data_IF_994148649340
#
_entry.id   IF_994148649340
#
_cell.length_a   1.000
_cell.length_b   1.000
_cell.length_c   1.000
_cell.angle_alpha   90.00
_cell.angle_beta   90.00
_cell.angle_gamma   90.00
#
_symmetry.space_group_name_H-M   'P 1'
#
loop_
_entity.id
_entity.type
_entity.pdbx_description
1 polymer ?
#
# COMPACT_ATOMS: atom_id res chain seq x y z
N UNK A 1 10.04 -5.29 22.73
CA UNK A 1 8.53 -5.90 23.50
C UNK A 1 7.57 -4.84 23.30
N UNK A 2 7.43 -3.67 23.12
CA UNK A 2 5.97 -3.36 23.33
C UNK A 2 4.95 -3.31 21.98
N UNK A 3 6.03 -2.96 20.87
CA UNK A 3 4.66 -3.30 19.74
C UNK A 3 3.96 -4.96 19.96
N UNK A 4 5.12 -5.70 20.04
CA UNK A 4 4.72 -7.14 20.12
C UNK A 4 3.36 -7.40 21.25
N UNK A 5 3.54 -6.95 22.52
CA UNK A 5 2.67 -7.10 23.22
C UNK A 5 1.37 -6.17 22.99
N UNK A 6 1.58 -4.94 22.24
CA UNK A 6 -0.22 -4.69 21.68
C UNK A 6 -0.30 -5.16 20.43
N UNK A 7 0.59 -5.44 19.72
CA UNK A 7 -0.05 -6.40 18.41
C UNK A 7 -0.97 -8.04 19.01
N UNK A 8 -0.24 -8.53 20.24
CA UNK A 8 -0.66 -9.57 20.94
C UNK A 8 -2.57 -9.10 21.43
N UNK A 9 -2.41 -8.16 22.03
CA UNK A 9 -3.38 -7.54 22.93
C UNK A 9 -4.55 -7.37 21.63
N UNK A 10 -4.20 -7.05 20.22
CA UNK A 10 -5.29 -6.97 19.08
C UNK A 10 -5.54 -8.38 18.77
N UNK A 11 -4.75 -8.91 18.31
CA UNK A 11 -5.22 -10.44 17.90
C UNK A 11 -5.79 -10.77 19.24
N UNK A 12 -5.69 -11.12 20.72
CA UNK A 12 -6.59 -11.74 21.48
C UNK A 12 -8.08 -10.93 21.28
N UNK A 13 -8.04 -9.94 21.47
CA UNK A 13 -9.27 -9.00 20.89
C UNK A 13 -9.94 -9.50 19.84
N UNK A 14 -9.56 -9.80 18.49
CA UNK A 14 -10.03 -10.17 17.57
C UNK A 14 -10.53 -11.70 17.67
N UNK A 15 -9.70 -12.48 18.39
CA UNK A 15 -10.17 -13.60 19.07
C UNK A 15 -11.42 -13.86 19.29
N UNK A 16 -11.27 -12.79 20.69
CA UNK A 16 -12.63 -13.01 21.03
C UNK A 16 -13.68 -12.55 20.85
N UNK A 17 -13.13 -11.13 19.53
CA UNK A 17 -14.41 -10.81 18.85
C UNK A 17 -15.18 -11.45 17.69
N UNK A 18 -14.14 -12.40 17.04
CA UNK A 18 -14.36 -13.77 16.29
C UNK A 18 -15.90 -15.12 16.77
N UNK A 19 -15.98 -14.40 18.36
CA UNK A 19 -17.18 -15.62 18.79
C UNK A 19 -18.70 -14.66 18.82
N UNK A 20 -18.28 -13.26 18.80
CA UNK A 20 -19.92 -12.99 18.63
C UNK A 20 -20.22 -12.95 17.29
N UNK A 21 -21.54 -12.56 17.64
CA UNK A 21 -21.91 -12.58 15.82
C UNK A 21 -22.01 -11.82 14.95
N UNK A 22 -21.17 -12.12 14.02
CA UNK A 22 -21.00 -11.52 12.75
C UNK A 22 -20.98 -12.22 11.18
N UNK A 23 -20.87 -11.69 10.46
CA UNK A 23 -20.73 -12.24 8.54
C UNK A 23 -19.90 -13.10 9.09
N UNK A 24 -19.86 -14.36 8.03
CA UNK A 24 -19.46 -15.58 7.52
C UNK A 24 -17.83 -14.77 7.00
N UNK A 25 -16.88 -14.35 7.47
CA UNK A 25 -16.00 -14.14 6.79
C UNK A 25 -14.82 -15.22 6.88
N UNK A 26 -14.03 -15.46 5.83
CA UNK A 26 -13.29 -16.70 5.99
C UNK A 26 -12.14 -15.77 7.10
N UNK A 27 -10.92 -16.61 7.32
CA UNK A 27 -9.38 -16.83 7.94
C UNK A 27 -9.00 -15.53 7.16
N UNK A 28 -8.25 -15.50 6.31
CA UNK A 28 -7.88 -14.85 5.69
C UNK A 28 -8.36 -12.79 5.58
N UNK A 29 -9.13 -12.56 5.85
CA UNK A 29 -9.42 -10.85 5.93
C UNK A 29 -9.32 -11.07 7.53
N UNK A 30 -9.10 -11.41 8.36
CA UNK A 30 -8.94 -11.27 9.60
C UNK A 30 -7.41 -11.17 9.90
N UNK A 31 -6.57 -12.33 9.02
CA UNK A 31 -5.27 -12.39 9.20
C UNK A 31 -4.84 -10.48 8.69
N UNK A 32 -5.46 -10.52 7.48
CA UNK A 32 -4.77 -8.75 6.64
C UNK A 32 -5.44 -7.93 8.34
N UNK A 33 -6.73 -7.97 8.18
CA UNK A 33 -6.91 -7.18 9.49
C UNK A 33 -5.69 -6.72 10.87
N UNK A 34 -5.25 -8.06 11.03
CA UNK A 34 -4.43 -8.05 12.07
C UNK A 34 -2.28 -7.66 11.43
N UNK A 35 -2.38 -7.71 10.30
CA UNK A 35 -1.49 -7.34 9.40
C UNK A 35 -1.41 -5.69 9.16
N UNK A 36 -2.96 -5.30 9.21
CA UNK A 36 -2.90 -3.72 9.15
C UNK A 36 -2.58 -2.91 10.34
N UNK A 37 -2.86 -3.58 12.02
CA UNK A 37 -2.88 -3.38 12.95
C UNK A 37 -1.16 -3.35 12.94
N UNK A 38 -0.47 -3.93 12.72
CA UNK A 38 0.63 -3.89 12.78
C UNK A 38 2.18 -3.40 12.13
N UNK A 39 1.28 -2.96 10.63
CA UNK A 39 1.65 -2.61 9.53
C UNK A 39 1.61 -0.91 10.39
N UNK A 40 0.40 -0.60 11.22
CA UNK A 40 0.71 0.97 12.02
C UNK A 40 1.02 1.07 12.47
N UNK A 41 0.83 -0.16 13.95
CA UNK A 41 2.09 0.04 14.87
C UNK A 41 3.95 0.30 14.59
N UNK A 42 4.33 -0.32 13.82
CA UNK A 42 5.38 -0.72 13.17
C UNK A 42 5.86 0.94 13.13
N UNK A 43 4.78 1.57 11.41
CA UNK A 43 4.76 2.79 11.17
C UNK A 43 4.90 4.23 11.51
N UNK A 44 3.98 3.67 13.28
CA UNK A 44 3.75 4.75 14.09
C UNK A 44 5.41 4.90 14.67
N UNK A 45 6.32 3.66 14.98
CA UNK A 45 7.40 3.80 15.12
C UNK A 45 8.45 4.22 14.44
N UNK A 46 8.41 3.96 13.33
CA UNK A 46 9.25 4.55 12.65
C UNK A 46 9.16 6.31 12.30
N UNK A 47 7.69 6.61 12.62
CA UNK A 47 7.55 7.45 12.50
C UNK A 47 8.05 8.25 13.78
N UNK A 48 8.03 8.16 15.18
CA UNK A 48 8.49 8.97 16.23
C UNK A 48 10.10 8.64 16.48
N UNK A 49 10.67 7.95 15.80
CA UNK A 49 12.26 7.90 15.93
C UNK A 49 13.18 8.12 14.43
N UNK A 50 12.06 8.21 13.43
CA UNK A 50 13.00 8.41 12.18
C UNK A 50 13.01 10.15 11.93
N UNK A 51 14.32 10.64 11.68
CA UNK A 51 14.64 12.21 11.37
C UNK A 51 13.77 12.73 10.31
N UNK A 52 14.21 12.30 9.39
CA UNK A 52 13.94 12.47 7.74
C UNK A 52 12.53 11.76 7.40
N UNK A 53 12.16 12.51 6.63
CA UNK A 53 10.57 11.94 5.76
C UNK A 53 9.66 11.43 6.95
N UNK A 54 9.40 11.52 8.26
CA UNK A 54 9.12 10.70 9.19
C UNK A 54 7.22 11.29 9.05
N UNK A 55 7.11 11.87 8.26
CA UNK A 55 5.13 12.36 7.87
C UNK A 55 4.68 11.26 6.88
N UNK A 56 5.60 10.74 5.81
CA UNK A 56 5.34 9.89 5.14
C UNK A 56 5.12 8.58 6.26
N UNK A 57 5.98 7.99 7.18
CA UNK A 57 5.26 7.12 8.09
C UNK A 57 3.86 7.18 9.19
N UNK A 58 3.70 8.59 9.10
CA UNK A 58 2.56 8.85 10.25
C UNK A 58 1.51 8.68 9.44
N UNK A 59 1.35 9.24 7.50
CA UNK A 59 0.21 9.12 6.88
C UNK A 59 0.00 7.08 6.39
N UNK A 60 1.10 6.46 6.59
CA UNK A 60 0.96 4.96 6.49
C UNK A 60 0.66 4.41 7.64
N UNK A 61 0.87 5.01 8.86
CA UNK A 61 0.40 4.48 9.94
C UNK A 61 -0.96 4.92 10.27
N UNK A 62 -1.36 6.22 9.90
CA UNK A 62 -3.33 7.03 9.97
C UNK A 62 -4.00 5.89 9.26
N UNK A 63 -3.33 5.21 7.86
CA UNK A 63 -4.20 4.59 6.67
C UNK A 63 -4.25 3.44 7.33
N UNK A 64 -3.37 2.74 7.75
CA UNK A 64 -3.49 1.32 8.26
C UNK A 64 -4.13 1.43 9.26
N UNK A 65 -3.96 1.88 10.58
CA UNK A 65 -4.69 2.02 10.98
C UNK A 65 -6.25 1.71 10.92
N UNK A 66 -6.60 2.43 9.78
CA UNK A 66 -8.55 2.73 9.63
C UNK A 66 -8.29 1.33 9.04
N UNK A 67 -7.90 0.79 8.05
CA UNK A 67 -7.87 0.05 7.84
C UNK A 67 -8.33 -1.28 8.58
N UNK A 68 -7.51 -1.48 9.72
CA UNK A 68 -7.83 -2.08 10.58
C UNK A 68 -8.67 -2.14 11.26
N UNK A 69 -9.26 -1.08 11.89
CA UNK A 69 -10.78 -0.90 12.26
C UNK A 69 -12.08 -1.09 11.29
N UNK A 70 -11.68 -1.36 9.96
CA UNK A 70 -12.72 -2.30 8.80
C UNK A 70 -13.26 -3.09 9.31
N UNK A 71 -12.25 -4.02 10.61
CA UNK A 71 -13.45 -4.95 11.22
C UNK A 71 -14.90 -5.03 11.65
N UNK A 72 -14.54 -3.79 12.17
CA UNK A 72 -16.07 -3.23 12.81
C UNK A 72 -17.47 -3.57 11.79
N UNK A 73 -16.99 -3.52 10.73
CA UNK A 73 -18.23 -3.40 10.23
C UNK A 73 -18.57 -4.78 9.43
N UNK A 74 -18.17 -5.67 9.94
CA UNK A 74 -18.45 -7.71 9.44
C UNK A 74 -19.61 -8.08 10.76
N UNK A 75 -19.38 -7.08 12.28
CA UNK A 75 -20.59 -7.20 13.11
C UNK A 75 -21.64 -6.14 13.20
N UNK A 76 -22.14 -5.80 12.08
CA UNK A 76 -23.32 -4.97 11.50
C UNK A 76 -24.28 -5.98 10.81
N UNK A 77 -25.12 -6.04 11.69
CA UNK A 77 -26.82 -6.73 10.50
C UNK A 77 -27.82 -7.18 11.76
N UNK A 78 -28.50 -7.20 10.99
CA UNK A 78 -30.35 -7.84 11.82
C UNK A 78 -29.89 -9.36 12.61
N UNK A 79 -29.20 -10.02 12.67
CA UNK A 79 -28.43 -10.68 13.50
C UNK A 79 -27.29 -11.60 13.60
N UNK A 80 -26.37 -9.67 13.70
CA UNK A 80 -25.18 -9.42 13.73
C UNK A 80 -24.79 -9.11 15.23
N UNK A 81 -24.57 -8.69 15.81
CA UNK A 81 -23.67 -7.64 17.25
C UNK A 81 -24.39 -7.00 17.35
N UNK A 82 -25.09 -6.08 16.75
CA UNK A 82 -25.33 -4.30 16.46
C UNK A 82 -25.99 -4.07 15.22
N UNK A 83 -27.05 -3.16 15.34
CA UNK A 83 -27.60 -2.28 13.99
C UNK A 83 -28.53 -4.10 12.96
N UNK A 84 -28.61 -3.06 11.95
CA UNK A 84 -29.66 -3.82 11.05
C UNK A 84 -29.23 -4.20 9.72
N UNK A 85 -29.48 -5.29 8.95
CA UNK A 85 -28.93 -5.40 7.49
C UNK A 85 -28.64 -3.83 6.58
N UNK A 86 -29.78 -3.28 6.64
CA UNK A 86 -29.50 -1.91 6.20
C UNK A 86 -28.59 -1.05 6.39
N UNK A 87 -28.30 -0.60 8.04
CA UNK A 87 -27.10 -0.14 8.30
C UNK A 87 -25.55 -0.92 8.03
N UNK A 88 -25.61 -2.25 7.79
CA UNK A 88 -24.34 -2.94 7.81
C UNK A 88 -24.15 -3.08 6.23
N UNK A 89 -25.32 -2.81 5.77
CA UNK A 89 -24.52 -2.57 4.03
C UNK A 89 -24.12 -1.29 3.84
N UNK A 90 -25.25 -0.13 4.18
CA UNK A 90 -24.64 1.06 4.42
C UNK A 90 -23.10 1.51 4.70
N UNK A 91 -22.47 1.04 5.72
CA UNK A 91 -21.58 1.53 6.62
C UNK A 91 -20.15 0.61 5.65
N UNK A 92 -20.73 -0.73 5.26
CA UNK A 92 -19.78 -1.40 4.00
C UNK A 92 -19.04 -0.89 2.96
N UNK A 93 -20.50 -0.45 2.35
CA UNK A 93 -20.10 0.50 0.87
C UNK A 93 -19.62 1.66 1.21
N UNK A 94 -19.52 2.78 2.16
CA UNK A 94 -19.33 4.16 2.51
C UNK A 94 -18.10 4.19 3.07
N UNK A 95 -17.32 3.14 4.17
CA UNK A 95 -16.24 2.94 4.04
C UNK A 95 -15.45 2.42 2.98
N UNK A 96 -15.80 1.89 2.17
CA UNK A 96 -14.65 1.94 1.24
C UNK A 96 -14.39 3.68 0.64
N UNK A 97 -14.96 4.28 0.19
CA UNK A 97 -14.97 5.81 0.06
C UNK A 97 -13.81 6.30 0.93
N UNK A 98 -14.02 5.98 2.01
CA UNK A 98 -12.72 7.44 3.27
C UNK A 98 -11.99 5.83 3.02
N UNK A 99 -11.63 4.68 2.83
CA UNK A 99 -10.17 3.87 2.54
C UNK A 99 -9.75 3.85 1.45
N UNK A 100 -10.50 4.23 0.48
CA UNK A 100 -9.85 4.42 -1.09
C UNK A 100 -9.41 5.66 -1.06
N UNK A 101 -9.99 7.27 -0.24
CA UNK A 101 -9.07 8.20 0.32
C UNK A 101 -7.32 8.31 1.04
N UNK A 102 -8.00 7.75 1.89
CA UNK A 102 -6.35 7.58 2.81
C UNK A 102 -5.37 6.63 1.92
N UNK A 103 -5.53 5.41 1.07
CA UNK A 103 -4.30 4.98 0.73
C UNK A 103 -4.09 5.96 -0.49
N UNK A 104 -5.29 6.87 -1.80
CA UNK A 104 -4.66 7.53 -1.90
C UNK A 104 -4.16 8.73 -2.00
N UNK A 105 -4.43 9.39 -0.73
CA UNK A 105 -3.65 10.35 -0.41
C UNK A 105 -2.09 10.23 0.43
N UNK A 106 -1.92 8.76 0.74
CA UNK A 106 -0.63 8.60 1.22
C UNK A 106 0.36 8.31 -0.27
N UNK A 107 -0.44 7.69 -1.37
CA UNK A 107 0.56 7.77 -1.96
C UNK A 107 0.76 9.25 -2.65
N UNK A 108 -0.55 9.54 -2.97
CA UNK A 108 0.03 11.02 -3.62
C UNK A 108 0.97 11.62 -3.20
N UNK A 109 1.16 11.62 -1.74
CA UNK A 109 1.40 12.53 -0.81
C UNK A 109 3.41 12.09 -0.59
N UNK A 110 3.59 11.08 -0.96
CA UNK A 110 4.60 10.29 -1.10
C UNK A 110 5.28 11.04 -2.96
N UNK A 111 4.64 10.81 -3.49
CA UNK A 111 4.57 11.02 -5.12
C UNK A 111 5.05 12.65 -4.99
N UNK A 112 4.05 13.82 -4.43
CA UNK A 112 4.64 14.90 -4.05
C UNK A 112 5.60 15.69 -4.03
N UNK A 113 6.18 14.68 -2.63
CA UNK A 113 6.86 15.17 -1.83
C UNK A 113 8.41 14.85 -3.03
N UNK A 114 8.45 13.39 -3.48
CA UNK A 114 9.14 13.43 -5.03
C UNK A 114 9.49 14.16 -5.79
N UNK A 115 8.57 14.47 -6.42
CA UNK A 115 8.62 15.38 -7.68
C UNK A 115 8.44 16.62 -7.41
N UNK A 116 8.18 17.11 -6.56
CA UNK A 116 8.35 18.96 -6.04
C UNK A 116 9.59 19.28 -4.98
N UNK A 117 10.05 18.18 -4.29
CA UNK A 117 11.00 18.04 -3.22
C UNK A 117 11.03 19.14 -2.37
N UNK A 118 9.60 19.50 -2.33
CA UNK A 118 9.50 20.42 -1.00
C UNK A 118 9.59 20.49 -0.02
N UNK A 119 10.45 21.14 1.10
CA UNK A 119 10.81 20.51 2.21
C UNK A 119 9.87 20.99 3.40
N UNK A 120 9.08 21.55 3.17
CA UNK A 120 8.03 22.46 3.84
C UNK A 120 6.68 21.11 3.65
N UNK A 121 6.29 20.59 4.70
CA UNK A 121 5.43 19.17 5.34
C UNK A 121 4.34 19.99 4.93
N UNK A 122 4.06 21.42 5.58
CA UNK A 122 3.06 21.97 5.22
C UNK A 122 2.34 22.28 3.79
N UNK A 123 3.58 22.42 2.69
CA UNK A 123 2.96 23.30 1.37
C UNK A 123 3.15 21.24 0.82
N UNK A 124 3.32 20.17 0.88
CA UNK A 124 3.57 19.10 0.46
C UNK A 124 2.15 18.68 1.20
N UNK A 125 1.71 18.53 2.37
CA UNK A 125 0.22 18.45 2.58
C UNK A 125 -1.02 19.09 1.86
N UNK A 126 -0.67 20.86 1.41
CA UNK A 126 -1.31 21.55 0.64
C UNK A 126 -1.51 20.97 -0.81
N UNK A 127 -0.24 21.00 -1.65
CA UNK A 127 -0.29 20.24 -2.66
C UNK A 127 -0.82 18.77 -2.86
N UNK A 128 -0.45 18.02 -1.84
CA UNK A 128 -1.50 16.52 -1.99
C UNK A 128 -3.09 16.75 -1.98
N UNK A 129 -3.45 17.80 -1.28
CA UNK A 129 -5.00 18.52 -0.85
C UNK A 129 -5.63 18.38 -2.06
N UNK A 130 -4.88 19.57 -3.11
CA UNK A 130 -5.31 20.78 -4.06
C UNK A 130 -5.38 19.37 -5.56
N UNK A 131 -4.41 18.44 -5.22
CA UNK A 131 -4.72 17.57 -6.33
C UNK A 131 -5.43 16.20 -6.41
N UNK A 132 -6.13 15.86 -4.65
CA UNK A 132 -6.79 14.57 -4.27
C UNK A 132 -7.93 15.03 -4.24
N UNK A 133 -8.42 16.43 -3.72
CA UNK A 133 -9.46 16.94 -3.36
C UNK A 133 -10.64 17.14 -4.23
N UNK A 134 -10.39 17.86 -5.65
CA UNK A 134 -11.12 17.93 -6.66
C UNK A 134 -11.40 16.73 -7.52
N UNK A 135 -10.44 15.85 -7.25
CA UNK A 135 -10.76 14.72 -7.71
C UNK A 135 -12.36 13.70 -6.56
N UNK A 136 -12.22 13.59 -5.72
CA UNK A 136 -12.57 13.26 -4.77
C UNK A 136 -13.93 13.58 -4.95
N UNK A 137 -13.64 15.10 -4.99
CA UNK A 137 -15.29 16.17 -4.78
C UNK A 137 -16.32 15.78 -5.63
N UNK A 138 -15.36 15.80 -7.39
CA UNK A 138 -16.23 15.51 -8.09
C UNK A 138 -16.93 13.73 -8.34
N UNK A 139 -15.78 12.74 -8.24
CA UNK A 139 -16.37 11.53 -8.06
C UNK A 139 -17.70 11.69 -7.08
N UNK A 140 -17.22 12.12 -6.03
CA UNK A 140 -18.24 10.85 -4.86
C UNK A 140 -19.00 12.21 -3.70
N UNK A 141 -19.22 13.62 -4.44
CA UNK A 141 -20.23 14.43 -4.45
C UNK A 141 -21.30 14.24 -3.97
N UNK A 142 -22.20 13.51 -5.04
CA UNK A 142 -23.70 12.97 -4.64
C UNK A 142 -23.55 11.95 -3.54
N UNK A 143 -22.70 11.11 -3.31
CA UNK A 143 -22.84 10.24 -1.94
C UNK A 143 -22.36 10.44 -0.72
N UNK A 144 -21.73 11.80 -0.37
CA UNK A 144 -21.04 13.33 0.53
C UNK A 144 -22.72 13.66 0.97
N UNK A 145 -23.67 14.32 -0.48
CA UNK A 145 -24.21 15.56 0.15
C UNK A 145 -25.62 14.46 0.10
N UNK A 146 -25.86 13.32 -0.20
CA UNK A 146 -27.08 12.70 -0.23
C UNK A 146 -27.07 11.20 0.68
N UNK A 147 -27.60 10.91 1.61
CA UNK A 147 -27.68 10.12 2.62
C UNK A 147 -28.08 9.01 2.20
N UNK A 148 -29.00 9.33 1.37
CA UNK A 148 -29.59 8.23 0.29
C UNK A 148 -28.93 8.13 -1.02
N UNK A 149 -28.36 8.19 -1.49
CA UNK A 149 -27.85 8.15 -2.62
C UNK A 149 -27.13 6.70 -3.01
N UNK A 150 -26.48 6.28 -2.66
CA UNK A 150 -26.09 4.64 -2.30
C UNK A 150 -27.66 3.97 -2.46
N UNK A 151 -29.15 4.19 -2.09
CA UNK A 151 -30.15 3.12 -2.33
C UNK A 151 -30.85 3.55 -3.19
N UNK A 152 -30.73 4.88 -3.48
CA UNK A 152 -31.16 5.41 -5.00
C UNK A 152 -30.41 4.61 -6.23
N UNK A 153 -28.98 4.69 -6.39
CA UNK A 153 -28.32 4.27 -7.64
C UNK A 153 -27.79 2.85 -7.51
N UNK A 154 -27.48 2.76 -8.74
CA UNK A 154 -27.27 1.06 -8.70
C UNK A 154 -25.22 0.70 -8.34
N UNK A 155 -25.70 0.37 -7.29
CA UNK A 155 -23.83 -0.33 -6.85
C UNK A 155 -23.03 0.25 -7.46
N UNK A 156 -23.04 -0.35 -8.62
CA UNK A 156 -22.17 -0.61 -10.05
C UNK A 156 -21.49 1.17 -10.29
N UNK A 157 -22.46 1.86 -9.99
CA UNK A 157 -21.71 3.32 -10.10
C UNK A 157 -21.09 3.58 -9.59
N UNK A 158 -21.16 3.71 -7.71
CA UNK A 158 -19.54 3.54 -6.67
C UNK A 158 -18.97 2.56 -6.77
N UNK A 159 -18.56 1.47 -7.47
CA UNK A 159 -17.06 0.78 -7.78
C UNK A 159 -16.95 1.65 -9.25
N UNK A 160 -17.54 1.98 -10.56
CA UNK A 160 -17.19 3.29 -11.31
C UNK A 160 -16.05 4.30 -10.65
N UNK A 161 -16.64 4.34 -9.39
CA UNK A 161 -16.34 5.73 -9.19
C UNK A 161 -14.50 6.00 -8.31
N UNK A 162 -14.72 4.47 -7.32
CA UNK A 162 -13.96 3.92 -6.90
C UNK A 162 -12.89 3.39 -7.76
N UNK A 163 -12.97 2.80 -8.82
CA UNK A 163 -12.01 2.56 -10.01
C UNK A 163 -11.58 3.70 -10.43
N UNK A 164 -12.27 4.63 -10.76
CA UNK A 164 -11.51 5.98 -11.71
C UNK A 164 -10.79 7.07 -10.41
N UNK A 165 -10.93 6.55 -9.14
CA UNK A 165 -10.50 7.38 -7.99
C UNK A 165 -9.31 6.66 -7.76
N UNK A 166 -8.93 5.26 -7.66
CA UNK A 166 -7.99 5.19 -7.50
C UNK A 166 -6.73 5.02 -8.93
N UNK A 167 -7.01 5.36 -10.05
CA UNK A 167 -6.09 5.11 -11.47
C UNK A 167 -5.26 6.81 -11.18
N UNK A 168 -5.86 7.51 -10.16
CA UNK A 168 -5.01 8.72 -10.05
C UNK A 168 -3.84 8.53 -8.84
N UNK A 169 -3.99 7.71 -8.08
CA UNK A 169 -2.53 7.98 -7.29
C UNK A 169 -1.61 6.78 -8.35
N UNK A 170 -2.71 5.41 -8.62
CA UNK A 170 -1.57 4.69 -9.54
C UNK A 170 -0.87 5.57 -10.87
N UNK A 171 -1.29 6.38 -11.26
CA UNK A 171 -0.76 7.54 -12.41
C UNK A 171 0.81 8.24 -11.67
N UNK A 172 0.37 8.72 -10.45
CA UNK A 172 1.55 9.10 -9.13
C UNK A 172 2.49 7.96 -8.79
N UNK A 173 2.25 6.89 -8.81
CA UNK A 173 3.48 5.80 -8.41
C UNK A 173 4.31 6.29 -10.21
N UNK A 174 3.38 6.15 -11.11
CA UNK A 174 4.64 5.82 -12.28
C UNK A 174 4.96 7.14 -12.86
N UNK A 175 4.68 8.01 -12.14
CA UNK A 175 5.53 9.60 -12.47
C UNK A 175 6.82 9.66 -10.98
N UNK A 176 6.21 9.16 -10.23
CA UNK A 176 7.29 9.29 -9.24
C UNK A 176 8.49 7.60 -9.38
N UNK A 177 7.95 7.23 -10.40
CA UNK A 177 9.04 5.96 -10.61
C UNK A 177 10.21 6.28 -11.48
N UNK A 178 9.35 7.39 -12.83
CA UNK A 178 9.72 7.98 -13.82
C UNK A 178 10.96 8.91 -13.38
N UNK A 179 10.35 10.13 -12.27
CA UNK A 179 10.65 11.27 -11.32
C UNK A 179 12.41 10.51 -10.89
N UNK A 180 11.90 9.38 -10.65
CA UNK A 180 13.28 8.81 -9.65
C UNK A 180 14.42 7.73 -10.48
N UNK A 181 13.94 7.49 -12.14
CA UNK A 181 14.97 6.99 -12.70
C UNK A 181 15.37 8.62 -13.35
N UNK A 182 14.81 10.20 -13.53
CA UNK A 182 15.67 10.74 -14.24
C UNK A 182 16.07 11.71 -13.38
N UNK A 183 15.52 12.20 -12.03
CA UNK A 183 16.57 12.52 -11.25
C UNK A 183 16.37 12.00 -9.74
N UNK A 184 17.99 12.01 -9.49
CA UNK A 184 18.50 11.34 -8.62
C UNK A 184 18.34 12.49 -7.14
N UNK A 185 16.67 12.54 -6.56
CA UNK A 185 16.23 12.84 -5.51
C UNK A 185 16.42 12.16 -4.53
N UNK A 186 16.93 11.41 -3.17
CA UNK A 186 16.91 10.79 -2.55
C UNK A 186 15.50 10.81 -1.35
N UNK A 187 14.85 10.02 -1.10
CA UNK A 187 13.77 9.24 -0.90
C UNK A 187 14.03 8.05 -0.01
N UNK A 188 15.03 7.21 0.29
CA UNK A 188 15.27 6.06 0.86
C UNK A 188 14.78 5.22 -0.02
N UNK A 189 15.72 3.83 0.04
CA UNK A 189 15.39 2.82 -0.32
C UNK A 189 14.20 2.00 0.08
N UNK A 190 14.14 2.38 1.52
CA UNK A 190 12.44 2.02 2.18
C UNK A 190 11.59 2.34 1.71
N UNK A 191 11.15 3.82 1.18
CA UNK A 191 10.23 4.24 0.43
C UNK A 191 9.64 4.38 -0.21
N UNK A 192 11.22 3.76 -1.48
CA UNK A 192 10.72 3.39 -3.25
C UNK A 192 10.57 1.95 -2.82
N UNK A 193 10.80 1.16 -1.86
CA UNK A 193 10.21 -0.35 -1.83
C UNK A 193 8.96 0.08 -1.29
N UNK A 194 8.13 0.89 -0.10
CA UNK A 194 6.86 1.03 -0.09
C UNK A 194 6.16 1.16 -0.88
N UNK A 195 6.64 2.56 -1.82
CA UNK A 195 5.83 2.54 -3.24
C UNK A 195 5.96 1.80 -4.52
N UNK A 196 6.39 0.53 -4.77
CA UNK A 196 6.50 -0.28 -5.01
C UNK A 196 5.11 -1.64 -4.17
N UNK A 197 5.13 -1.98 -3.04
CA UNK A 197 4.26 -2.71 -2.95
C UNK A 197 3.29 -1.83 -2.80
N UNK A 198 2.28 -0.75 -2.62
CA UNK A 198 1.72 -0.13 -2.91
C UNK A 198 1.04 0.40 -4.15
N UNK A 199 2.02 0.23 -5.58
CA UNK A 199 1.53 -0.14 -7.05
C UNK A 199 0.95 -1.72 -6.95
N UNK A 200 1.25 -2.92 -6.50
CA UNK A 200 0.85 -3.97 -6.12
C UNK A 200 -0.47 -3.77 -5.47
N UNK A 201 -1.03 -3.34 -4.52
CA UNK A 201 -2.02 -3.02 -3.21
C UNK A 201 -3.11 -2.46 -4.79
N UNK A 202 -2.70 -1.23 -5.01
CA UNK A 202 -3.45 -0.66 -5.61
C UNK A 202 -4.11 -1.04 -7.23
N UNK A 203 -2.91 -2.25 -7.65
CA UNK A 203 -3.48 -2.39 -8.95
C UNK A 203 -4.67 -3.58 -9.03
N UNK A 204 -3.88 -4.52 -7.68
CA UNK A 204 -5.20 -5.46 -6.80
C UNK A 204 -6.58 -4.93 -6.89
N UNK A 205 -6.42 -3.89 -5.94
CA UNK A 205 -7.36 -2.93 -5.98
C UNK A 205 -8.67 -2.58 -6.93
N UNK A 206 -8.03 -1.85 -8.12
CA UNK A 206 -8.37 -2.16 -9.32
C UNK A 206 -9.39 -2.67 -10.15
N UNK A 207 -8.57 -4.10 -10.21
CA UNK A 207 -8.88 -5.44 -10.60
C UNK A 207 -10.60 -5.98 -9.67
N UNK A 208 -9.91 -5.42 -8.54
CA UNK A 208 -11.48 -6.46 -7.76
C UNK A 208 -12.66 -5.14 -7.95
N UNK A 209 -12.34 -4.29 -8.39
CA UNK A 209 -13.32 -3.32 -8.36
C UNK A 209 -13.89 -3.26 -10.05
N UNK A 210 -12.99 -3.41 -11.02
CA UNK A 210 -13.52 -3.99 -12.23
C UNK A 210 -13.92 -5.03 -12.44
N UNK A 211 -13.71 -5.85 -11.12
CA UNK A 211 -14.63 -7.07 -11.48
C UNK A 211 -16.36 -7.27 -10.61
N UNK A 212 -16.11 -6.04 -9.55
CA UNK A 212 -17.46 -5.62 -9.24
C UNK A 212 -18.50 -5.04 -10.66
N UNK A 213 -17.92 -4.05 -10.85
CA UNK A 213 -18.41 -3.24 -12.29
C UNK A 213 -18.69 -4.20 -13.18
N UNK A 214 -18.20 -5.56 -13.41
CA UNK A 214 -18.63 -6.43 -14.26
C UNK A 214 -19.45 -7.74 -13.77
N UNK A 215 -19.35 -7.39 -12.45
CA UNK A 215 -20.40 -9.00 -11.82
C UNK A 215 -19.31 -10.13 -12.15
N UNK A 216 -18.27 -10.30 -12.58
CA UNK A 216 -17.67 -11.33 -11.83
C UNK A 216 -16.75 -11.50 -11.12
N UNK A 217 -17.29 -13.00 -10.92
CA UNK A 217 -17.34 -13.97 -9.54
C UNK A 217 -15.74 -13.91 -9.10
N UNK A 218 -14.93 -13.38 -7.97
CA UNK A 218 -13.99 -13.56 -8.15
C UNK A 218 -13.69 -14.46 -6.81
N UNK A 219 -12.64 -15.38 -7.12
CA UNK A 219 -12.38 -16.82 -6.25
C UNK A 219 -11.29 -15.89 -5.02
N UNK A 220 -11.45 -16.12 -4.04
CA UNK A 220 -10.57 -15.48 -2.96
C UNK A 220 -8.67 -15.38 -2.91
N UNK A 221 -8.42 -15.23 -4.31
CA UNK A 221 -6.90 -14.85 -5.08
C UNK A 221 -6.56 -13.63 -4.55
N UNK A 222 -7.53 -12.55 -4.82
CA UNK A 222 -7.42 -11.25 -4.69
C UNK A 222 -6.79 -11.17 -2.60
N UNK A 223 -7.31 -11.76 -1.71
CA UNK A 223 -7.52 -12.18 -0.53
C UNK A 223 -5.86 -12.45 -0.38
N UNK A 224 -5.17 -13.20 -0.75
CA UNK A 224 -3.98 -13.88 -1.14
C UNK A 224 -3.15 -13.19 -1.47
N UNK A 225 -2.97 -11.99 -2.66
CA UNK A 225 -2.45 -11.11 -3.37
C UNK A 225 -2.07 -10.10 -1.81
N UNK A 226 -3.34 -9.38 -1.18
CA UNK A 226 -3.42 -8.45 -0.46
C UNK A 226 -2.30 -9.13 0.92
N UNK A 227 -2.28 -10.30 1.02
CA UNK A 227 -1.93 -10.79 2.26
C UNK A 227 -0.20 -10.49 2.25
N UNK A 228 0.34 -11.51 1.26
CA UNK A 228 1.23 -11.43 0.53
C UNK A 228 1.84 -9.91 0.37
N UNK A 229 1.23 -9.05 -0.06
CA UNK A 229 1.76 -7.63 -0.31
C UNK A 229 1.34 -6.74 1.16
N UNK A 230 1.35 -6.90 2.24
CA UNK A 230 1.03 -6.54 3.53
C UNK A 230 2.44 -7.07 4.38
N UNK A 231 2.32 -8.37 4.16
CA UNK A 231 3.62 -8.94 4.54
C UNK A 231 5.12 -8.66 4.19
N UNK A 232 5.31 -8.81 2.46
CA UNK A 232 5.77 -7.68 1.75
C UNK A 232 6.18 -6.03 2.55
N UNK A 233 5.54 -5.59 2.64
CA UNK A 233 4.80 -4.05 3.05
C UNK A 233 5.43 -4.45 4.89
N UNK A 234 5.66 -5.32 5.54
CA UNK A 234 5.79 -5.31 7.33
C UNK A 234 7.15 -5.36 7.32
N UNK A 235 7.68 -6.22 6.36
CA UNK A 235 9.10 -6.70 6.03
C UNK A 235 10.07 -5.32 6.21
N UNK A 236 9.66 -4.50 4.99
CA UNK A 236 10.56 -3.36 4.62
C UNK A 236 10.01 -2.66 5.35
N UNK A 237 9.43 -2.47 6.65
CA UNK A 237 8.69 -1.22 7.33
C UNK A 237 10.03 -2.08 8.43
N UNK A 238 9.93 -3.27 9.14
CA UNK A 238 10.69 -3.81 9.81
C UNK A 238 12.68 -3.66 9.60
N UNK A 239 12.72 -3.64 8.44
CA UNK A 239 13.89 -3.30 8.28
C UNK A 239 14.50 -2.14 8.09
N UNK A 240 13.44 -0.99 8.25
CA UNK A 240 13.66 0.37 8.67
C UNK A 240 14.09 0.59 9.91
N UNK A 241 12.95 -0.12 10.88
CA UNK A 241 13.05 -0.60 12.54
C UNK A 241 14.37 -0.11 13.21
N UNK A 242 14.94 -1.79 12.05
CA UNK A 242 16.01 -2.29 12.66
C UNK A 242 17.39 -1.62 12.41
N UNK A 243 17.22 -0.62 10.96
CA UNK A 243 18.40 0.39 10.59
C UNK A 243 18.36 1.48 11.85
N UNK A 244 17.42 2.06 11.95
CA UNK A 244 17.28 3.40 12.84
C UNK A 244 17.90 2.86 14.28
N UNK A 245 17.44 1.68 14.52
CA UNK A 245 17.93 1.20 16.16
C UNK A 245 18.82 0.93 15.80
N UNK A 246 20.19 0.53 14.81
CA UNK A 246 21.29 -0.14 14.45
C UNK A 246 22.04 1.65 14.71
N UNK A 247 23.38 0.98 15.23
CA UNK A 247 24.74 2.12 15.94
C UNK A 247 24.85 3.06 14.99
N UNK A 248 24.91 2.80 13.68
CA UNK A 248 25.29 3.32 12.07
C UNK A 248 23.88 3.85 12.17
N UNK A 249 22.68 3.82 11.88
CA UNK A 249 21.42 4.70 12.07
C UNK A 249 21.69 5.80 12.85
N UNK A 250 22.09 5.53 14.44
CA UNK A 250 21.87 6.52 15.24
C UNK A 250 23.24 7.30 15.31
N UNK A 251 24.35 6.79 14.47
CA UNK A 251 25.26 7.81 14.02
C UNK A 251 24.62 8.80 12.45
N UNK A 252 24.28 8.20 12.08
CA UNK A 252 23.31 9.14 11.05
C UNK A 252 22.57 9.79 11.57
N UNK A 253 21.55 9.83 12.14
CA UNK A 253 20.50 10.58 12.68
C UNK A 253 21.07 11.77 13.80
N UNK A 254 22.07 11.23 14.89
CA UNK A 254 22.98 12.55 15.16
C UNK A 254 23.77 13.81 14.53
N UNK A 255 23.96 12.82 13.62
CA UNK A 255 24.62 13.98 12.11
C UNK A 255 23.81 14.70 11.74
N UNK A 256 22.29 14.41 11.33
CA UNK A 256 21.35 14.97 11.02
C UNK A 256 20.68 16.01 11.84
N UNK A 257 20.65 15.72 12.97
CA UNK A 257 19.96 16.68 14.18
C UNK A 257 21.34 17.66 14.62
N UNK A 258 22.56 17.71 14.33
CA UNK A 258 23.93 18.64 14.22
C UNK A 258 23.82 19.89 13.53
N UNK A 259 22.85 19.94 12.59
CA UNK A 259 22.71 21.26 11.75
C UNK A 259 23.25 21.21 10.25
N UNK A 260 24.06 19.73 9.97
CA UNK A 260 24.40 19.19 8.87
C UNK A 260 23.56 19.06 8.21
N UNK A 261 21.98 20.10 7.29
CA UNK A 261 21.63 19.87 6.38
C UNK A 261 21.96 19.38 5.38
N UNK A 262 23.20 19.67 5.00
CA UNK A 262 23.45 19.21 4.00
C UNK A 262 23.74 17.99 3.28
N UNK A 263 24.00 17.47 4.76
CA UNK A 263 24.60 15.59 4.47
C UNK A 263 23.06 14.95 4.02
N UNK A 264 22.23 15.27 4.36
CA UNK A 264 20.53 14.45 3.75
C UNK A 264 20.88 13.46 2.73
N UNK A 265 21.10 13.82 1.88
CA UNK A 265 21.57 13.02 0.57
C UNK A 265 22.47 12.24 0.66
N UNK A 266 23.52 12.20 1.21
CA UNK A 266 25.05 11.31 1.69
C UNK A 266 24.28 10.04 1.95
N UNK A 267 23.90 10.33 3.26
CA UNK A 267 23.19 9.45 4.55
C UNK A 267 22.53 8.15 3.88
N UNK A 268 21.42 8.48 3.03
CA UNK A 268 20.82 7.45 2.00
C UNK A 268 21.35 6.64 1.00
N UNK A 269 22.50 7.28 0.37
CA UNK A 269 23.44 7.24 -0.44
C UNK A 269 24.29 5.99 0.42
N UNK A 270 24.77 5.98 1.41
CA UNK A 270 25.05 4.69 2.38
C UNK A 270 24.71 3.85 2.95
N UNK A 271 23.49 3.69 3.47
CA UNK A 271 22.46 2.92 4.34
C UNK A 271 22.05 1.81 2.92
N UNK A 272 23.11 1.71 1.69
CA UNK A 272 22.93 0.73 0.75
C UNK A 272 23.32 -0.88 1.38
N UNK A 273 23.90 -0.58 2.45
CA UNK A 273 24.41 -1.79 3.08
C UNK A 273 23.70 -2.58 3.82
N UNK A 274 22.49 -2.36 4.37
CA UNK A 274 21.51 -2.63 5.24
C UNK A 274 20.21 -3.86 4.29
N UNK A 275 20.75 -3.74 3.02
CA UNK A 275 20.07 -4.74 2.33
C UNK A 275 20.83 -5.51 1.13
N UNK A 276 21.82 -6.09 1.89
CA UNK A 276 22.44 -7.17 1.14
C UNK A 276 21.84 -7.97 0.01
N UNK A 277 20.58 -8.88 0.85
CA UNK A 277 19.82 -10.03 0.61
C UNK A 277 19.10 -9.46 -1.14
N UNK A 278 17.91 -8.34 -0.23
CA UNK A 278 17.55 -7.67 -1.65
C UNK A 278 18.30 -7.25 -3.25
N UNK A 279 19.81 -6.66 -2.48
CA UNK A 279 20.88 -6.24 -3.69
C UNK A 279 21.44 -7.60 -4.04
N UNK A 280 21.24 -8.96 -3.55
CA UNK A 280 21.90 -9.88 -4.23
C UNK A 280 20.74 -10.69 -4.82
N UNK A 281 19.19 -10.44 -4.71
CA UNK A 281 18.26 -10.70 -5.31
C UNK A 281 17.97 -9.95 -6.86
N UNK A 282 18.29 -8.51 -6.68
CA UNK A 282 18.23 -7.78 -7.45
C UNK A 282 19.39 -7.46 -8.27
N UNK A 283 20.69 -8.43 -7.96
CA UNK A 283 21.57 -8.08 -9.18
C UNK A 283 21.50 -9.70 -9.46
N UNK A 284 21.14 -10.82 -8.86
CA UNK A 284 20.51 -11.87 -9.71
C UNK A 284 19.85 -11.71 -10.68
N UNK A 285 18.86 -10.80 -10.56
CA UNK A 285 17.63 -10.65 -10.69
C UNK A 285 18.28 -9.74 -12.53
N UNK A 286 19.02 -9.07 -12.64
CA UNK A 286 19.72 -8.33 -13.31
C UNK A 286 20.61 -9.01 -14.19
N UNK A 287 21.37 -9.83 -13.57
CA UNK A 287 22.13 -11.21 -14.57
C UNK A 287 21.56 -11.74 -14.87
N UNK A 288 20.31 -12.28 -14.47
CA UNK A 288 19.42 -13.07 -15.11
C UNK A 288 18.29 -12.59 -15.85
N UNK A 289 18.62 -11.57 -16.12
CA UNK A 289 17.27 -10.59 -16.85
C UNK A 289 16.35 -11.64 -17.56
N UNK A 290 17.05 -11.97 -18.55
CA UNK A 290 16.13 -12.85 -19.65
C UNK A 290 15.80 -14.23 -19.29
N UNK A 291 16.41 -14.56 -18.01
CA UNK A 291 15.67 -15.88 -17.43
C UNK A 291 14.63 -15.58 -16.59
N UNK A 292 14.79 -14.44 -15.99
CA UNK A 292 13.11 -14.04 -15.18
C UNK A 292 12.22 -13.61 -16.10
N UNK A 293 12.43 -12.82 -17.17
CA UNK A 293 11.51 -12.46 -18.09
C UNK A 293 11.14 -14.09 -18.74
N UNK A 294 12.25 -15.02 -18.77
CA UNK A 294 11.33 -16.24 -19.58
C UNK A 294 10.91 -17.16 -18.45
N UNK A 295 10.92 -17.13 -17.40
CA UNK A 295 10.23 -17.79 -16.19
C UNK A 295 9.15 -17.07 -16.28
N UNK A 296 8.59 -15.70 -16.19
CA UNK A 296 7.20 -14.76 -16.12
C UNK A 296 6.79 -15.28 -17.50
N UNK A 297 7.31 -15.11 -19.19
CA UNK A 297 6.54 -15.59 -19.80
C UNK A 297 6.12 -16.90 -19.90
N UNK A 298 6.75 -18.21 -19.38
CA UNK A 298 6.59 -19.64 -19.38
C UNK A 298 5.64 -19.99 -18.27
N UNK A 299 5.19 -18.52 -17.28
CA UNK A 299 4.76 -19.16 -16.17
C UNK A 299 2.95 -18.09 -17.30
N UNK A 300 3.53 -17.07 -17.42
CA UNK A 300 1.85 -16.41 -18.87
C UNK A 300 1.29 -17.52 -19.42
N UNK A 301 2.33 -18.21 -20.13
CA UNK A 301 2.14 -19.34 -21.20
C UNK A 301 1.51 -20.40 -20.42
N UNK A 302 2.01 -20.94 -19.12
CA UNK A 302 1.69 -21.93 -18.63
C UNK A 302 -0.05 -21.99 -17.75
N UNK A 303 -0.06 -20.74 -17.49
CA UNK A 303 -1.29 -20.23 -16.92
C UNK A 303 -2.89 -20.46 -18.77
N UNK A 304 -2.25 -20.03 -19.59
CA UNK A 304 -2.86 -20.34 -20.81
C UNK A 304 -3.49 -21.52 -20.89
N UNK A 305 -2.59 -22.74 -20.70
CA UNK A 305 -2.52 -24.50 -20.76
C UNK A 305 -3.51 -24.72 -19.81
N UNK A 306 -3.87 -24.18 -18.91
CA UNK A 306 -4.71 -25.05 -17.49
C UNK A 306 -5.68 -24.19 -17.99
N UNK A 307 -7.09 -24.95 -17.82
CA UNK A 307 -8.56 -24.77 -18.03
C UNK A 307 -8.72 -23.99 -16.55
N UNK A 308 -8.45 -22.49 -16.62
CA UNK A 308 -8.66 -21.60 -15.66
C UNK A 308 -9.80 -20.61 -16.16
N UNK A 309 -10.67 -20.05 -15.11
CA UNK A 309 -11.67 -19.23 -15.98
C UNK A 309 -11.17 -17.75 -16.20
N UNK A 310 -11.15 -17.32 -17.80
CA UNK A 310 -10.47 -16.20 -18.00
C UNK A 310 -10.05 -15.31 -16.72
N UNK A 311 -11.06 -14.78 -16.18
CA UNK A 311 -10.99 -13.95 -15.06
C UNK A 311 -9.58 -14.22 -14.35
N UNK A 312 -9.42 -15.17 -14.10
CA UNK A 312 -8.26 -15.61 -13.08
C UNK A 312 -7.19 -15.75 -13.72
N UNK A 313 -6.85 -16.67 -15.24
CA UNK A 313 -5.90 -15.83 -16.30
C UNK A 313 -5.45 -14.51 -16.23
N UNK A 314 -6.40 -13.13 -16.20
CA UNK A 314 -6.03 -12.18 -16.45
C UNK A 314 -5.44 -11.79 -15.06
N UNK A 315 -5.95 -12.09 -13.97
CA UNK A 315 -5.42 -11.59 -12.17
C UNK A 315 -4.21 -12.28 -12.86
N UNK A 316 -3.36 -13.90 -12.54
CA UNK A 316 -2.62 -13.84 -12.60
C UNK A 316 -1.60 -13.08 -13.69
N UNK A 317 -2.36 -13.07 -15.19
CA UNK A 317 -1.43 -12.30 -15.97
C UNK A 317 -0.78 -11.08 -15.63
N UNK A 318 -1.56 -10.24 -14.88
CA UNK A 318 -1.32 -9.10 -14.25
C UNK A 318 -0.34 -8.45 -13.23
N UNK A 319 -0.77 -9.53 -12.47
CA UNK A 319 0.02 -9.44 -10.79
C UNK A 319 1.59 -9.92 -11.29
N UNK A 320 1.67 -10.70 -12.68
CA UNK A 320 2.84 -11.19 -13.12
C UNK A 320 3.74 -10.33 -13.67
N UNK A 321 2.87 -8.55 -14.63
CA UNK A 321 3.24 -7.68 -15.53
C UNK A 321 3.30 -6.59 -14.28
N UNK A 322 2.74 -6.70 -12.77
CA UNK A 322 2.85 -5.54 -11.48
C UNK A 322 4.43 -6.11 -11.04
N UNK A 323 4.46 -7.24 -11.16
CA UNK A 323 5.80 -7.69 -10.63
C UNK A 323 7.08 -7.41 -11.46
N UNK A 324 6.66 -7.88 -12.98
CA UNK A 324 7.81 -7.77 -14.03
C UNK A 324 8.13 -5.91 -14.31
N UNK A 325 7.39 -5.06 -13.97
CA UNK A 325 7.34 -4.13 -13.74
C UNK A 325 8.18 -3.28 -12.45
N UNK A 326 7.60 -3.67 -11.64
CA UNK A 326 8.59 -3.57 -9.89
C UNK A 326 10.19 -4.08 -10.32
N UNK A 327 10.45 -5.57 -10.76
CA UNK A 327 11.68 -5.70 -10.98
C UNK A 327 12.77 -5.00 -12.07
N UNK A 328 12.07 -4.77 -12.98
CA UNK A 328 12.43 -4.12 -14.20
C UNK A 328 12.90 -2.39 -13.81
N UNK A 329 12.30 -1.71 -13.04
CA UNK A 329 12.38 -0.77 -12.40
C UNK A 329 13.33 -0.73 -11.21
N UNK A 330 13.09 -1.93 -10.34
CA UNK A 330 14.14 -1.38 -9.64
C UNK A 330 15.62 -2.59 -10.25
N UNK A 331 16.31 -2.90 -11.25
CA UNK A 331 17.41 -3.10 -11.78
C UNK A 331 17.43 -2.16 -12.64
N UNK A 332 16.96 -1.12 -13.39
CA UNK A 332 17.04 0.04 -14.20
C UNK A 332 17.67 1.09 -12.97
N UNK A 333 16.87 1.69 -11.45
CA UNK A 333 17.31 2.16 -10.54
C UNK A 333 18.52 1.76 -9.63
N UNK A 334 18.85 0.46 -9.57
CA UNK A 334 20.50 0.57 -9.17
C UNK A 334 21.62 0.04 -9.70
N UNK A 335 21.44 -0.55 -11.25
CA UNK A 335 22.29 -0.13 -12.11
C UNK A 335 23.02 0.59 -12.96
N UNK A 336 22.25 2.00 -12.55
CA UNK A 336 22.79 3.63 -12.82
C UNK A 336 23.84 4.01 -11.72
N UNK A 337 23.10 3.29 -10.24
CA UNK A 337 23.92 3.82 -9.26
C UNK A 337 25.05 2.42 -8.93
N UNK A 338 25.56 1.95 -9.71
CA UNK A 338 26.55 0.83 -9.87
C UNK A 338 27.97 1.26 -10.99
N UNK A 339 27.01 2.23 -12.04
CA UNK A 339 28.15 3.02 -13.38
C UNK A 339 28.67 4.39 -12.62
N UNK A 340 28.54 5.11 -11.77
CA UNK A 340 29.04 6.13 -10.78
C UNK A 340 29.85 5.46 -9.63
#
# INVERSE_FOLDING_TARGET
MKILNYWLGYNFLLILASNLPHWPVPLLPWINCSLYFLIALVSFTIFKANAYNKEIYFNIFITFLLFSLGIVSIFIGENYSFGNDYIGWYVYEYRKIGLAFLLSFTVIYIGVKKIWGCKSVALNYIFTALIIMPFFLVLFKDFLLDKDFLFKTHYVLLYKNLFLFKLLPLLFICLYGLVSLKYDRPMGEYTNSTMAIFFLILGQELFSYYSSIRKIIIIQIDQFILTISLILLLVVLLKKVAYILSEIGKFYEALLQGHHKELEPLVELRSKKGLLTFRFFLYYLDYRRNFFLFVVILFALGINIVNLPLFLKLNIFLISLFFLIIVLYFSRLYSRHFQR
#
